data_IF_007041668887
#
_entry.id   IF_007041668887
#
_cell.length_a   1.000
_cell.length_b   1.000
_cell.length_c   1.000
_cell.angle_alpha   90.00
_cell.angle_beta   90.00
_cell.angle_gamma   90.00
#
_symmetry.space_group_name_H-M   'P 1'
#
loop_
_entity.id
_entity.type
_entity.pdbx_description
1 polymer ?
#
# COMPACT_ATOMS: atom_id res chain seq x y z
N UNK A 1 -31.28 -19.82 15.25
CA UNK A 1 -30.82 -19.70 13.81
C UNK A 1 -29.28 -20.14 13.22
N UNK A 2 -29.31 -21.54 13.00
CA UNK A 2 -28.24 -20.75 12.07
C UNK A 2 -27.72 -20.71 10.93
N UNK A 3 -27.28 -19.61 11.29
CA UNK A 3 -26.57 -18.92 9.35
C UNK A 3 -25.62 -19.82 9.35
N UNK A 4 -26.33 -20.52 7.84
CA UNK A 4 -25.25 -21.26 7.08
C UNK A 4 -23.93 -20.32 6.87
N UNK A 5 -22.77 -20.85 7.17
CA UNK A 5 -21.99 -19.97 6.43
C UNK A 5 -21.44 -20.52 5.09
N UNK A 6 -22.21 -19.97 4.14
CA UNK A 6 -21.80 -20.24 2.38
C UNK A 6 -20.63 -20.14 2.51
N UNK A 7 -19.64 -21.17 2.29
CA UNK A 7 -18.15 -21.16 1.59
C UNK A 7 -18.00 -20.61 0.54
N UNK A 8 -18.00 -19.13 0.16
CA UNK A 8 -18.20 -18.83 -0.98
C UNK A 8 -16.58 -19.24 -1.64
N UNK A 9 -15.97 -19.74 -1.72
CA UNK A 9 -14.46 -19.80 -1.91
C UNK A 9 -13.86 -18.77 -3.12
N UNK A 10 -14.61 -17.23 -3.26
CA UNK A 10 -14.08 -16.34 -4.06
C UNK A 10 -12.48 -16.40 -4.46
N UNK A 11 -12.62 -17.19 -5.51
CA UNK A 11 -10.93 -16.56 -5.65
C UNK A 11 -10.62 -15.09 -6.56
N UNK A 12 -10.64 -14.78 -5.06
CA UNK A 12 -10.27 -12.96 -5.32
C UNK A 12 -8.98 -12.94 -6.25
N UNK A 13 -9.59 -11.80 -7.39
CA UNK A 13 -8.02 -11.97 -8.29
C UNK A 13 -8.30 -10.35 -9.19
N UNK A 14 -7.02 -9.82 -9.03
CA UNK A 14 -7.44 -8.35 -9.91
C UNK A 14 -7.03 -8.51 -11.10
N UNK A 15 -7.93 -7.64 -11.99
CA UNK A 15 -7.35 -7.34 -13.48
C UNK A 15 -5.91 -7.11 -13.40
N UNK A 16 -5.35 -7.17 -14.49
CA UNK A 16 -4.04 -6.96 -14.55
C UNK A 16 -3.92 -6.22 -16.18
N UNK A 17 -3.14 -5.80 -16.42
CA UNK A 17 -3.16 -4.86 -17.63
C UNK A 17 -2.83 -3.46 -17.22
N UNK A 18 -2.84 -2.67 -18.25
CA UNK A 18 -3.01 -1.44 -18.42
C UNK A 18 -4.18 -0.54 -19.32
N UNK A 19 -4.83 0.08 -18.51
CA UNK A 19 -6.31 0.82 -19.30
C UNK A 19 -5.84 2.49 -18.87
N UNK A 20 -6.18 3.30 -20.36
CA UNK A 20 -6.43 4.93 -19.95
C UNK A 20 -8.00 4.89 -20.26
N UNK A 21 -8.55 6.20 -19.57
CA UNK A 21 -9.91 6.71 -19.39
C UNK A 21 -9.79 7.99 -19.86
N UNK A 22 -10.44 9.08 -20.54
CA UNK A 22 -10.77 10.26 -20.24
C UNK A 22 -11.80 10.52 -19.66
N UNK A 23 -11.99 11.48 -18.47
CA UNK A 23 -13.21 11.98 -17.46
C UNK A 23 -12.69 13.76 -17.52
N UNK A 24 -14.07 14.27 -17.41
CA UNK A 24 -14.27 15.71 -17.80
C UNK A 24 -14.67 16.43 -16.57
N UNK A 25 -15.02 14.93 -15.56
CA UNK A 25 -15.32 15.52 -13.86
C UNK A 25 -14.27 15.59 -12.86
N UNK A 26 -13.53 15.39 -13.86
CA UNK A 26 -12.09 15.26 -12.63
C UNK A 26 -10.92 16.79 -12.69
N UNK A 27 -10.21 17.17 -11.11
CA UNK A 27 -9.28 18.44 -11.55
C UNK A 27 -8.15 18.60 -12.41
N UNK A 28 -7.67 17.12 -12.24
CA UNK A 28 -6.30 16.55 -12.74
C UNK A 28 -6.29 15.53 -13.33
N UNK A 29 -5.11 15.26 -13.91
CA UNK A 29 -5.46 13.23 -14.13
C UNK A 29 -4.51 12.62 -13.56
N UNK A 30 -5.17 11.23 -13.57
CA UNK A 30 -4.53 10.73 -12.07
C UNK A 30 -3.91 9.34 -12.80
N UNK A 31 -2.92 8.54 -12.00
CA UNK A 31 -2.71 7.42 -12.34
C UNK A 31 -2.93 6.42 -10.97
N UNK A 32 -3.27 5.43 -11.09
CA UNK A 32 -3.36 3.87 -10.44
C UNK A 32 -1.98 3.12 -10.47
N UNK A 33 -1.91 2.53 -9.81
CA UNK A 33 -0.49 1.35 -9.76
C UNK A 33 -1.16 0.47 -8.51
N UNK A 34 -1.87 -0.73 -9.11
CA UNK A 34 -2.09 -1.77 -8.25
C UNK A 34 -1.85 -2.85 -8.15
N UNK A 35 -1.38 -3.51 -7.30
CA UNK A 35 -0.85 -4.97 -7.12
C UNK A 35 -1.72 -5.37 -6.26
N UNK A 36 -1.88 -6.96 -6.54
CA UNK A 36 -2.83 -7.75 -5.61
C UNK A 36 -2.14 -8.52 -4.07
N UNK A 37 -2.75 -8.06 -2.88
CA UNK A 37 -2.07 -8.48 -2.45
C UNK A 37 -3.05 -9.37 -1.05
N UNK A 38 -2.44 -10.24 -0.09
CA UNK A 38 -2.93 -11.18 0.87
C UNK A 38 -4.93 -10.76 1.30
N UNK A 39 -5.28 -11.32 2.20
CA UNK A 39 -6.75 -10.93 2.74
C UNK A 39 -6.10 -10.50 4.10
N UNK A 40 -6.93 -9.75 4.48
CA UNK A 40 -6.75 -8.95 5.90
C UNK A 40 -6.77 -10.03 6.93
N UNK A 41 -6.69 -11.23 6.89
CA UNK A 41 -6.70 -12.32 7.99
C UNK A 41 -5.20 -12.17 7.96
N UNK A 42 -4.39 -12.30 7.09
CA UNK A 42 -2.86 -12.53 6.82
C UNK A 42 -2.20 -11.15 7.66
N UNK A 43 -2.24 -11.01 8.56
CA UNK A 43 -1.67 -10.01 9.53
C UNK A 43 -0.44 -9.43 9.47
N UNK A 44 0.08 -10.35 9.60
CA UNK A 44 1.96 -9.75 9.32
C UNK A 44 2.24 -9.36 8.11
N UNK A 45 1.42 -10.10 7.04
CA UNK A 45 1.91 -9.71 5.58
C UNK A 45 0.93 -8.53 5.21
N UNK A 46 -0.10 -7.94 5.72
CA UNK A 46 -0.59 -6.68 5.99
C UNK A 46 0.28 -5.48 6.26
N UNK A 47 0.62 -5.97 7.64
CA UNK A 47 2.02 -4.88 8.20
C UNK A 47 2.74 -4.58 7.07
N UNK A 48 3.19 -5.99 6.87
CA UNK A 48 4.43 -5.29 5.98
C UNK A 48 4.26 -4.70 4.70
N UNK A 49 2.92 -4.49 4.14
CA UNK A 49 2.81 -3.75 3.31
C UNK A 49 2.38 -2.54 3.79
N UNK A 50 2.35 -1.71 4.91
CA UNK A 50 1.93 -0.98 5.60
C UNK A 50 3.07 -0.07 5.79
N UNK A 51 4.05 -0.80 6.50
CA UNK A 51 5.52 -0.61 6.34
C UNK A 51 6.12 -0.27 4.73
N UNK A 52 6.27 -1.31 3.38
CA UNK A 52 6.20 -1.04 2.25
C UNK A 52 5.91 0.99 1.94
N UNK A 53 4.29 0.69 2.44
CA UNK A 53 3.63 2.26 1.84
C UNK A 53 4.40 3.06 2.48
N UNK A 54 5.06 3.17 3.55
CA UNK A 54 5.38 3.89 4.40
C UNK A 54 6.31 4.26 4.13
N UNK A 55 7.64 3.64 3.49
CA UNK A 55 9.00 3.50 3.01
C UNK A 55 8.67 4.82 2.03
N UNK A 56 7.47 3.87 0.73
CA UNK A 56 7.58 4.96 -0.63
C UNK A 56 6.83 6.28 -0.47
N UNK A 57 5.77 6.72 0.41
CA UNK A 57 4.99 7.82 0.47
C UNK A 57 4.82 8.79 1.69
N UNK A 58 5.90 8.18 3.17
CA UNK A 58 5.40 8.50 4.15
C UNK A 58 6.48 9.82 4.08
N UNK A 59 5.96 11.06 4.24
CA UNK A 59 7.40 11.96 4.23
C UNK A 59 7.93 12.57 3.03
N UNK A 60 8.59 13.97 3.01
CA UNK A 60 9.68 14.28 2.22
C UNK A 60 10.55 13.17 1.12
N UNK A 61 11.05 12.86 2.57
CA UNK A 61 12.36 11.91 1.79
C UNK A 61 12.09 10.56 1.35
N UNK A 62 10.82 10.36 1.36
CA UNK A 62 10.53 8.65 0.93
C UNK A 62 10.60 8.42 -0.56
N UNK A 63 10.71 7.22 -0.87
CA UNK A 63 11.49 6.75 -1.99
C UNK A 63 10.57 7.40 -3.33
N UNK A 64 9.08 7.62 -3.05
CA UNK A 64 8.39 8.19 -4.04
C UNK A 64 8.08 10.24 -3.99
N UNK A 65 8.13 10.52 -2.92
CA UNK A 65 7.50 11.71 -2.91
C UNK A 65 8.93 12.94 -3.23
N UNK A 66 10.46 12.21 -2.34
CA UNK A 66 11.20 12.98 -2.89
C UNK A 66 12.08 13.14 -4.12
N UNK A 67 11.42 12.03 -5.03
CA UNK A 67 12.13 12.15 -6.83
C UNK A 67 11.01 13.06 -7.49
N UNK A 68 9.87 12.60 -7.25
CA UNK A 68 8.86 12.99 -8.30
C UNK A 68 8.35 13.99 -7.39
N UNK A 69 8.06 14.34 -6.68
CA UNK A 69 7.53 15.57 -6.11
C UNK A 69 7.97 17.16 -6.01
N UNK A 70 9.26 16.32 -4.53
CA UNK A 70 9.94 17.57 -4.12
C UNK A 70 11.44 17.77 -5.03
N UNK A 71 11.52 17.21 -5.68
CA UNK A 71 12.99 17.80 -6.62
C UNK A 71 12.35 17.60 -8.55
N UNK A 72 11.70 17.05 -8.73
CA UNK A 72 11.20 16.80 -9.96
C UNK A 72 9.67 18.21 -10.25
N UNK A 73 8.86 18.04 -8.96
CA UNK A 73 7.48 19.11 -9.07
C UNK A 73 6.53 18.32 -10.06
N UNK A 74 7.04 17.25 -10.55
CA UNK A 74 6.14 16.66 -11.27
C UNK A 74 4.52 16.23 -11.01
N UNK A 75 4.61 15.96 -9.89
CA UNK A 75 2.59 15.76 -9.43
C UNK A 75 2.59 16.80 -8.25
N UNK A 76 0.97 16.70 -7.87
CA UNK A 76 0.42 17.67 -6.79
C UNK A 76 0.75 16.82 -5.29
N UNK A 77 0.24 15.38 -6.25
CA UNK A 77 0.18 14.64 -4.62
C UNK A 77 1.07 13.04 -5.13
N UNK A 78 1.41 12.23 -4.65
CA UNK A 78 2.06 10.92 -4.97
C UNK A 78 1.84 10.42 -3.52
N UNK A 79 1.02 9.33 -3.53
CA UNK A 79 1.21 8.37 -2.25
C UNK A 79 0.94 6.67 -2.60
N UNK A 80 1.26 6.16 -1.24
CA UNK A 80 1.19 4.13 -1.84
C UNK A 80 0.11 4.24 -0.66
N UNK A 81 -1.02 3.22 -0.22
CA UNK A 81 -1.82 2.96 0.07
C UNK A 81 -2.32 1.16 0.49
N UNK A 82 -2.89 0.34 1.29
CA UNK A 82 -3.30 -0.30 0.86
C UNK A 82 -4.90 -0.54 1.51
N UNK A 83 -5.89 -1.42 0.62
CA UNK A 83 -7.02 -2.02 1.04
C UNK A 83 -6.94 -3.25 0.96
N UNK A 84 -7.71 -3.63 2.04
CA UNK A 84 -6.89 -5.40 2.30
C UNK A 84 -9.03 -5.36 3.15
N UNK A 85 -9.30 -6.59 2.24
CA UNK A 85 -10.69 -7.40 2.65
C UNK A 85 -10.65 -9.05 3.06
N UNK A 86 -11.91 -9.43 3.23
CA UNK A 86 -11.63 -10.55 3.56
C UNK A 86 -10.89 -11.42 3.28
N UNK A 87 -11.41 -11.22 1.28
CA UNK A 87 -10.87 -12.55 0.37
C UNK A 87 -9.90 -12.27 -0.14
N UNK A 88 -9.47 -10.60 -0.21
CA UNK A 88 -7.55 -10.03 -0.71
C UNK A 88 -7.71 -8.84 -0.74
N UNK A 89 -7.00 -8.01 -1.34
CA UNK A 89 -6.84 -6.80 -1.13
C UNK A 89 -5.57 -6.47 -2.31
N UNK A 90 -5.63 -4.94 -2.27
CA UNK A 90 -4.36 -4.21 -3.24
C UNK A 90 -3.82 -3.27 -2.40
N UNK A 91 -2.32 -3.36 -2.85
CA UNK A 91 -1.22 -2.51 -3.01
C UNK A 91 -1.83 -1.28 -3.63
N UNK A 92 -1.79 0.06 -3.72
CA UNK A 92 -2.31 0.55 -4.43
C UNK A 92 -0.78 1.98 -4.29
N UNK A 93 -0.26 2.53 -5.83
CA UNK A 93 0.36 3.43 -5.98
C UNK A 93 -0.40 4.61 -6.47
N UNK A 94 -0.78 5.95 -6.08
CA UNK A 94 -1.57 6.93 -6.69
C UNK A 94 -0.78 8.06 -6.73
N UNK A 95 -0.77 8.79 -8.01
CA UNK A 95 -0.54 10.07 -8.08
C UNK A 95 -1.30 10.97 -9.26
N UNK A 96 -1.08 12.17 -8.36
CA UNK A 96 -2.37 13.19 -9.34
C UNK A 96 -1.40 14.46 -10.07
N UNK A 97 -1.35 14.66 -11.30
CA UNK A 97 -0.65 15.49 -12.24
C UNK A 97 -1.18 16.13 -13.32
N UNK A 98 -0.81 16.64 -13.78
CA UNK A 98 -1.12 17.48 -15.44
C UNK A 98 -0.68 16.56 -16.18
N UNK A 99 -1.84 16.56 -17.12
CA UNK A 99 -1.91 15.53 -18.12
C UNK A 99 -0.52 15.51 -19.01
N UNK A 100 0.30 16.48 -19.28
CA UNK A 100 1.13 16.30 -20.07
C UNK A 100 2.46 15.75 -19.12
N UNK A 101 2.31 15.16 -17.76
CA UNK A 101 3.32 14.82 -17.06
C UNK A 101 3.42 13.67 -16.89
N UNK A 102 1.93 12.55 -17.18
CA UNK A 102 1.39 11.48 -16.49
C UNK A 102 2.51 10.25 -17.26
N UNK A 103 2.79 10.84 -18.27
CA UNK A 103 3.94 9.20 -18.91
C UNK A 103 4.85 9.31 -17.86
N UNK A 104 5.83 10.86 -17.84
CA UNK A 104 6.68 11.02 -16.99
C UNK A 104 6.74 10.69 -15.81
N UNK A 105 5.40 10.53 -15.55
CA UNK A 105 5.41 10.25 -13.57
C UNK A 105 4.91 8.63 -13.78
N UNK A 106 4.19 7.88 -14.43
CA UNK A 106 4.48 6.83 -14.64
C UNK A 106 5.99 6.28 -14.76
N UNK A 107 6.53 6.25 -15.80
CA UNK A 107 7.94 6.71 -16.09
C UNK A 107 9.03 6.53 -14.92
N UNK A 108 8.58 7.25 -14.33
CA UNK A 108 9.37 7.60 -12.39
C UNK A 108 8.69 6.40 -11.24
N UNK A 109 7.63 6.44 -11.53
CA UNK A 109 7.31 5.45 -10.41
C UNK A 109 8.03 3.82 -10.82
N UNK A 110 7.64 3.70 -12.14
CA UNK A 110 8.66 2.40 -12.58
C UNK A 110 9.84 2.55 -12.77
N UNK A 111 10.90 3.54 -12.55
CA UNK A 111 11.69 3.17 -12.22
C UNK A 111 12.17 3.15 -10.36
N UNK A 112 11.36 3.76 -9.53
CA UNK A 112 11.09 3.49 -8.24
C UNK A 112 11.32 2.09 -8.10
N UNK A 113 9.85 1.81 -8.68
CA UNK A 113 9.77 0.16 -8.37
C UNK A 113 11.05 -1.08 -8.96
N UNK A 114 11.50 -0.71 -10.07
CA UNK A 114 12.25 -1.50 -10.53
C UNK A 114 13.89 -1.64 -9.62
N UNK A 115 13.88 0.14 -8.86
CA UNK A 115 15.00 -0.06 -8.07
C UNK A 115 14.52 -0.68 -6.83
N UNK A 116 13.95 -0.32 -6.48
CA UNK A 116 13.14 -1.26 -4.89
C UNK A 116 13.47 -3.04 -5.10
N UNK A 117 12.99 -3.26 -6.23
CA UNK A 117 12.62 -5.15 -6.42
C UNK A 117 14.00 -5.58 -7.16
N UNK A 118 15.11 -4.57 -7.89
CA UNK A 118 16.31 -5.32 -8.44
C UNK A 118 17.48 -5.51 -7.83
N UNK A 119 17.59 -3.72 -7.21
CA UNK A 119 18.55 -3.39 -6.45
C UNK A 119 18.81 -3.46 -4.85
N UNK A 120 17.89 -4.15 -4.12
CA UNK A 120 17.72 -3.98 -2.83
C UNK A 120 17.94 -2.32 -2.35
N UNK A 121 16.79 -1.09 -2.97
CA UNK A 121 17.54 -0.08 -2.58
C UNK A 121 16.38 0.67 -1.40
N UNK A 122 16.17 -0.49 -0.43
CA UNK A 122 15.74 -0.09 0.88
C UNK A 122 17.12 -0.21 1.88
N UNK A 123 17.23 0.49 2.48
CA UNK A 123 18.53 0.02 3.52
C UNK A 123 17.50 -0.24 4.87
N UNK A 124 18.50 -0.63 5.76
CA UNK A 124 17.79 -1.21 7.09
C UNK A 124 17.07 0.47 8.22
N UNK A 125 18.26 1.40 7.56
CA UNK A 125 17.70 2.68 8.37
C UNK A 125 16.16 3.44 7.89
N UNK A 126 16.16 3.27 6.25
CA UNK A 126 14.89 3.36 5.69
C UNK A 126 13.34 1.90 6.33
N UNK A 127 13.90 0.95 6.58
CA UNK A 127 12.57 -0.08 7.55
C UNK A 127 12.61 0.29 8.69
N UNK A 128 14.04 0.71 9.73
CA UNK A 128 13.81 1.14 11.11
C UNK A 128 12.83 2.04 11.15
N UNK A 129 13.14 3.58 10.54
CA UNK A 129 11.95 4.63 10.36
C UNK A 129 10.59 3.99 10.11
N UNK A 130 10.38 3.71 9.08
CA UNK A 130 9.11 3.32 8.55
C UNK A 130 8.45 2.26 9.84
N UNK A 131 9.42 1.23 9.99
CA UNK A 131 8.58 0.67 11.29
C UNK A 131 7.85 1.53 13.29
N UNK A 132 9.29 2.25 12.76
CA UNK A 132 8.66 3.49 14.06
C UNK A 132 7.30 4.42 13.92
N UNK A 133 7.38 4.57 12.50
CA UNK A 133 6.19 5.79 12.26
C UNK A 133 5.04 4.67 12.14
N UNK A 134 5.04 3.61 11.59
CA UNK A 134 3.41 2.35 11.59
C UNK A 134 3.64 2.12 13.33
N UNK A 135 4.30 2.35 14.07
CA UNK A 135 4.18 1.75 15.38
C UNK A 135 3.13 3.39 15.86
N UNK A 136 3.93 4.14 15.69
CA UNK A 136 3.47 5.39 16.32
C UNK A 136 2.05 5.75 15.58
N UNK A 137 1.48 5.42 14.85
CA UNK A 137 0.22 5.51 13.76
C UNK A 137 -0.69 4.46 14.49
N UNK A 138 0.12 3.11 14.63
CA UNK A 138 -1.07 1.79 15.52
C UNK A 138 -1.16 2.76 16.78
N UNK A 139 -0.18 3.05 17.74
CA UNK A 139 -0.60 3.77 18.54
C UNK A 139 -1.94 5.27 18.89
N UNK A 140 -1.26 5.86 17.92
CA UNK A 140 -2.39 6.83 18.15
C UNK A 140 -3.86 6.38 17.22
N UNK A 141 -3.83 5.40 16.48
CA UNK A 141 -5.03 4.66 16.26
C UNK A 141 -5.95 3.96 17.52
N UNK A 142 -5.26 3.94 18.99
CA UNK A 142 -6.15 3.36 19.53
C UNK A 142 -6.40 4.51 21.02
N UNK A 143 -6.24 5.73 20.43
CA UNK A 143 -5.98 6.51 21.77
C UNK A 143 -7.33 6.92 22.40
N UNK A 144 -8.61 6.81 21.13
CA UNK A 144 -9.87 7.01 21.60
C UNK A 144 -11.00 5.87 21.80
N UNK A 145 -11.91 5.49 22.66
CA UNK A 145 -12.63 4.15 22.20
C UNK A 145 -13.59 3.70 21.05
N UNK A 146 -13.61 5.61 20.55
CA UNK A 146 -14.54 5.36 18.93
C UNK A 146 -13.62 4.31 18.10
N UNK A 147 -11.70 4.55 18.02
CA UNK A 147 -11.17 3.98 17.67
C UNK A 147 -10.54 2.61 17.54
N UNK A 148 -10.89 2.43 19.03
CA UNK A 148 -10.52 1.64 19.70
C UNK A 148 -12.08 0.53 19.16
N UNK A 149 -13.03 0.75 19.40
CA UNK A 149 -14.09 -0.03 18.77
C UNK A 149 -14.26 -0.42 17.24
N UNK A 150 -13.71 0.63 16.74
CA UNK A 150 -13.68 0.52 15.15
C UNK A 150 -12.29 -0.51 14.78
N UNK A 151 -11.36 -0.39 15.65
CA UNK A 151 -10.22 -1.36 15.33
C UNK A 151 -10.81 -2.56 15.55
N UNK A 152 -11.42 -2.51 16.83
CA UNK A 152 -11.51 -4.25 17.24
C UNK A 152 -12.70 -4.59 16.64
N UNK A 153 -13.91 -3.91 16.02
CA UNK A 153 -14.94 -4.64 15.28
C UNK A 153 -14.59 -5.11 13.74
N UNK A 154 -13.30 -4.39 13.20
CA UNK A 154 -12.62 -4.56 11.72
C UNK A 154 -12.30 -5.72 12.11
N UNK A 155 -11.28 -5.97 13.03
CA UNK A 155 -10.09 -7.28 13.14
C UNK A 155 -10.88 -8.27 13.73
N UNK A 156 -12.57 -8.19 14.48
CA UNK A 156 -12.73 -9.32 14.47
C UNK A 156 -13.98 -9.68 13.12
N UNK A 157 -14.49 -8.65 12.34
CA UNK A 157 -15.03 -9.10 11.10
C UNK A 157 -13.63 -9.76 10.64
N UNK A 158 -12.84 -9.48 10.24
CA UNK A 158 -11.87 -10.35 9.61
C UNK A 158 -11.42 -11.58 10.31
N UNK A 159 -12.08 -12.17 11.29
CA UNK A 159 -11.14 -13.23 12.00
C UNK A 159 -9.58 -13.45 12.48
N UNK A 160 -9.63 -11.95 13.02
CA UNK A 160 -8.59 -11.81 13.36
C UNK A 160 -8.85 -11.87 14.79
N UNK A 161 -7.96 -12.91 15.64
CA UNK A 161 -7.85 -13.11 17.37
C UNK A 161 -6.33 -12.14 17.63
N UNK A 162 -6.94 -11.45 18.51
CA UNK A 162 -5.56 -10.94 19.29
C UNK A 162 -5.24 -9.66 18.63
N UNK A 163 -6.00 -9.15 18.11
CA UNK A 163 -4.99 -7.94 17.21
C UNK A 163 -3.63 -7.36 17.67
N UNK A 164 -4.25 -6.87 18.64
CA UNK A 164 -2.94 -5.95 19.86
C UNK A 164 -2.12 -6.92 19.99
N UNK A 165 -2.43 -7.79 20.59
CA UNK A 165 -0.95 -8.77 20.81
C UNK A 165 -0.27 -9.41 20.12
N UNK A 166 -0.89 -9.32 19.05
CA UNK A 166 0.29 -9.71 18.06
C UNK A 166 0.89 -8.79 17.52
N UNK A 167 0.77 -7.74 17.28
CA UNK A 167 1.14 -6.17 16.72
C UNK A 167 3.08 -6.09 16.31
N UNK A 168 3.25 -6.44 17.82
CA UNK A 168 4.64 -5.80 17.93
C UNK A 168 5.39 -7.25 17.16
N UNK A 169 4.73 -8.00 17.42
CA UNK A 169 5.78 -9.51 16.82
C UNK A 169 5.54 -9.43 15.73
N UNK A 170 4.60 -9.19 15.00
CA UNK A 170 4.47 -9.16 13.63
C UNK A 170 5.38 -7.81 12.88
N UNK A 171 5.30 -7.19 13.57
CA UNK A 171 6.14 -5.58 13.27
C UNK A 171 7.67 -5.85 13.28
N UNK A 172 7.87 -6.63 14.59
CA UNK A 172 9.34 -6.71 14.57
C UNK A 172 10.10 -8.03 14.01
N UNK A 173 8.79 -8.80 13.24
CA UNK A 173 9.70 -9.60 12.32
C UNK A 173 10.12 -8.97 10.89
N UNK A 174 9.53 -7.80 10.39
CA UNK A 174 9.92 -7.14 9.33
C UNK A 174 11.12 -6.07 9.96
N UNK A 175 11.92 -6.27 10.64
CA UNK A 175 12.83 -5.95 11.24
C UNK A 175 14.05 -6.01 9.85
N UNK A 176 13.94 -7.59 10.51
CA UNK A 176 15.11 -8.52 9.37
C UNK A 176 14.97 -7.80 7.77
N UNK A 177 15.90 -7.29 6.98
CA UNK A 177 15.73 -7.17 5.90
C UNK A 177 15.55 -7.81 4.60
N UNK A 178 15.90 -9.26 5.18
CA UNK A 178 15.67 -11.25 4.22
C UNK A 178 14.11 -11.06 4.59
N UNK A 179 13.51 -10.75 5.62
CA UNK A 179 12.30 -11.21 5.65
C UNK A 179 11.34 -9.95 5.30
N UNK A 180 11.46 -9.07 5.06
CA UNK A 180 10.71 -7.62 4.16
C UNK A 180 11.03 -7.91 2.56
N UNK A 181 12.11 -8.83 2.11
CA UNK A 181 12.34 -9.02 0.75
C UNK A 181 10.81 -9.76 0.16
N UNK A 182 10.11 -10.69 1.24
CA UNK A 182 8.70 -11.00 0.59
C UNK A 182 7.89 -10.27 0.40
N UNK A 183 7.99 -8.87 0.64
CA UNK A 183 6.69 -8.22 0.64
C UNK A 183 7.29 -7.37 -0.37
N UNK A 184 8.60 -7.02 -0.75
CA UNK A 184 8.90 -6.51 -1.73
C UNK A 184 8.67 -7.47 -3.03
N UNK A 185 9.03 -8.66 -2.91
CA UNK A 185 8.40 -9.53 -4.24
C UNK A 185 7.53 -10.12 -4.68
N UNK A 186 6.20 -8.74 -4.30
CA UNK A 186 5.23 -8.58 -4.70
C UNK A 186 4.97 -7.28 -5.26
N UNK A 187 5.52 -6.80 -5.81
CA UNK A 187 5.72 -5.09 -6.52
C UNK A 187 6.48 -6.00 -8.19
N UNK A 188 7.13 -6.88 -7.91
CA UNK A 188 7.24 -7.96 -8.90
C UNK A 188 6.31 -8.69 -9.83
N UNK A 189 4.68 -9.24 -9.25
CA UNK A 189 4.60 -8.91 -9.98
C UNK A 189 3.06 -8.44 -10.59
N UNK A 190 2.44 -9.02 -11.22
CA UNK A 190 1.52 -8.87 -12.33
C UNK A 190 0.81 -7.54 -11.65
N UNK A 191 0.64 -6.54 -12.37
CA UNK A 191 -0.06 -5.68 -11.74
C UNK A 191 -1.26 -4.84 -12.87
N UNK A 192 -2.08 -3.97 -12.28
CA UNK A 192 -3.52 -3.07 -12.85
C UNK A 192 -2.48 -1.60 -12.85
N UNK A 193 -2.66 -1.38 -14.37
CA UNK A 193 -2.13 0.55 -14.29
C UNK A 193 -3.40 0.76 -14.56
N UNK A 194 -4.07 2.21 -14.43
CA UNK A 194 -5.11 3.01 -14.95
C UNK A 194 -4.77 4.14 -14.47
N UNK A 195 -4.73 4.77 -16.15
CA UNK A 195 -4.81 6.48 -15.79
C UNK A 195 -6.20 6.89 -16.24
N UNK A 196 -6.32 8.00 -15.78
CA UNK A 196 -7.49 8.36 -15.66
C UNK A 196 -7.05 10.41 -16.11
N UNK A 197 -7.13 10.29 -17.22
CA UNK A 197 -6.88 11.93 -18.28
C UNK A 197 -8.00 12.81 -17.91
N UNK A 198 -7.80 13.92 -17.63
CA UNK A 198 -8.61 15.10 -17.36
C UNK A 198 -8.53 15.72 -18.99
N UNK A 199 -10.02 15.47 -19.70
CA UNK A 199 -10.50 16.47 -20.92
C UNK A 199 -11.40 17.49 -20.85
#
# INVERSE_FOLDING_TARGET
NHIEKNNFKSNYRIRTGREEINLSNIEMSRILIAWQIPPAKEQRLILGFEVLATILSEGRNSKLVRPIKEELNLVESVYADINSGEYGGIFIIEACSIQENIKLVEDKINLVINDITTSNHICKNDLIKALNIVRSNFIFNLETPSQLAAYFGNNLLWGRKNPIDKFEQNLDYWKDIENFKEIISYLSKDRFTLIANKI
#
